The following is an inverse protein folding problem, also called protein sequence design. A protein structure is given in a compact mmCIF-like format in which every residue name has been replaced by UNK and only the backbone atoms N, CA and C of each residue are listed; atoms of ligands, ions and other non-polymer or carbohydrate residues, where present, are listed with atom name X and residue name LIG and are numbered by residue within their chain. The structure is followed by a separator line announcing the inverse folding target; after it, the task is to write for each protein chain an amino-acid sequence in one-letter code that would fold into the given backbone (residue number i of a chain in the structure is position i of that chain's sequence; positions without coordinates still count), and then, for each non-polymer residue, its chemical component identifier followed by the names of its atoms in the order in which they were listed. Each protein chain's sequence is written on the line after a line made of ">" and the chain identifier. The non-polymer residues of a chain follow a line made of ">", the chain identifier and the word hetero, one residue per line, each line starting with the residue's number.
data_IF_546865314196
#
_entry.id   IF_546865314196
#
_cell.length_a   1.000
_cell.length_b   1.000
_cell.length_c   1.000
_cell.angle_alpha   90.00
_cell.angle_beta   90.00
_cell.angle_gamma   90.00
#
_symmetry.space_group_name_H-M   'P 1'
#
loop_
_entity.id
_entity.type
_entity.pdbx_description
1 polymer ?
#
# COMPACT_ATOMS: atom_id res chain seq x y z
N UNK A 1 23.96 8.54 -25.38
CA UNK A 1 22.36 8.40 -25.56
C UNK A 1 21.83 9.30 -24.43
N UNK A 2 21.23 9.88 -24.58
CA UNK A 2 20.40 10.56 -23.61
C UNK A 2 19.33 9.90 -22.87
N UNK A 3 19.37 8.93 -21.77
CA UNK A 3 17.91 8.38 -21.07
C UNK A 3 17.01 9.42 -20.59
N UNK A 4 16.52 10.03 -21.00
CA UNK A 4 15.00 11.49 -20.86
C UNK A 4 14.49 10.25 -21.93
N UNK A 5 13.85 9.06 -21.76
CA UNK A 5 12.86 9.29 -22.26
C UNK A 5 12.04 9.78 -21.27
N UNK A 6 10.88 10.47 -22.07
CA UNK A 6 10.01 11.80 -21.30
C UNK A 6 8.99 10.76 -20.97
N UNK A 7 9.23 10.43 -19.65
CA UNK A 7 7.60 9.72 -19.11
C UNK A 7 6.75 10.69 -19.09
N UNK A 8 5.79 10.27 -19.63
CA UNK A 8 4.78 10.60 -20.05
C UNK A 8 3.86 11.75 -18.67
N UNK A 9 3.57 12.45 -18.83
CA UNK A 9 3.28 13.59 -17.41
C UNK A 9 2.18 12.68 -17.17
N UNK A 10 1.22 12.11 -18.35
CA UNK A 10 -0.04 11.36 -17.73
C UNK A 10 -0.03 10.18 -16.66
N UNK A 11 0.90 9.30 -17.21
CA UNK A 11 1.49 8.31 -16.50
C UNK A 11 2.04 8.29 -15.08
N UNK A 12 3.02 9.77 -15.07
CA UNK A 12 3.67 10.28 -13.90
C UNK A 12 2.54 10.59 -13.12
N UNK A 13 1.44 11.26 -13.07
CA UNK A 13 0.55 11.71 -12.46
C UNK A 13 -0.64 10.53 -12.29
N UNK A 14 -0.54 9.66 -12.88
CA UNK A 14 -1.69 8.15 -12.29
C UNK A 14 -0.68 7.80 -11.37
N UNK A 15 0.44 7.74 -11.50
CA UNK A 15 1.54 6.95 -10.73
C UNK A 15 1.47 7.70 -9.16
N UNK A 16 1.63 9.29 -9.39
CA UNK A 16 1.92 9.85 -8.03
C UNK A 16 0.30 9.68 -7.36
N UNK A 17 -0.82 9.46 -8.37
CA UNK A 17 -2.15 9.53 -7.54
C UNK A 17 -2.33 8.44 -7.16
N UNK A 18 -1.53 6.74 -7.34
CA UNK A 18 -2.08 5.89 -7.08
C UNK A 18 -1.08 5.81 -5.53
N UNK A 19 -0.13 6.27 -5.50
CA UNK A 19 0.97 6.21 -4.49
C UNK A 19 0.33 7.18 -3.32
N UNK A 20 -0.28 8.28 -3.22
CA UNK A 20 -1.11 8.85 -2.89
C UNK A 20 -1.41 8.07 -1.47
N UNK A 21 -2.47 7.19 -1.83
CA UNK A 21 -2.53 6.25 -0.70
C UNK A 21 -2.10 5.42 -0.39
N UNK A 22 -0.86 5.25 -0.23
CA UNK A 22 0.42 4.04 0.50
C UNK A 22 0.86 5.50 1.38
N UNK A 23 0.80 6.52 1.25
CA UNK A 23 1.18 7.68 1.96
C UNK A 23 0.58 7.86 3.53
N UNK A 24 -0.70 7.97 2.95
CA UNK A 24 -2.08 7.94 4.18
C UNK A 24 -2.14 7.22 4.90
N UNK A 25 -1.96 6.11 4.21
CA UNK A 25 -1.41 4.54 5.06
C UNK A 25 -0.84 4.78 6.29
N UNK A 26 1.00 5.04 5.82
CA UNK A 26 1.78 5.05 6.40
C UNK A 26 1.61 6.28 7.66
N UNK A 27 0.75 7.55 7.04
CA UNK A 27 0.78 8.37 8.02
C UNK A 27 -0.33 8.02 9.27
N UNK A 28 -1.39 7.59 8.98
CA UNK A 28 -2.48 7.25 9.54
C UNK A 28 -1.83 5.96 10.83
N UNK A 29 -1.17 5.07 10.21
CA UNK A 29 -0.17 4.44 10.81
C UNK A 29 0.63 4.34 12.01
N UNK A 30 1.89 5.83 11.40
CA UNK A 30 2.67 6.35 12.46
C UNK A 30 2.22 7.18 13.48
N UNK A 31 1.46 7.47 13.32
CA UNK A 31 0.86 8.45 14.26
C UNK A 31 1.01 7.45 15.65
N UNK A 32 0.64 6.08 15.44
CA UNK A 32 1.03 5.42 16.72
C UNK A 32 2.02 4.67 17.43
N UNK A 33 2.17 4.80 18.81
CA UNK A 33 3.66 4.35 19.20
C UNK A 33 3.34 3.02 19.57
N UNK A 34 2.48 2.05 19.50
CA UNK A 34 2.03 0.75 19.12
C UNK A 34 0.99 0.45 18.40
N UNK A 35 1.73 -0.57 17.66
CA UNK A 35 0.22 -1.15 16.19
C UNK A 35 -0.81 -1.43 16.80
N UNK A 36 -1.88 -0.86 16.23
CA UNK A 36 -3.13 -0.88 16.77
C UNK A 36 -3.89 -2.13 15.55
N UNK A 37 -4.32 -3.03 16.07
CA UNK A 37 -4.85 -4.27 14.49
C UNK A 37 -6.02 -3.55 14.41
N UNK A 38 -6.83 -3.33 14.81
CA UNK A 38 -8.42 -2.58 14.69
C UNK A 38 -8.26 -0.91 13.37
N UNK A 39 -6.99 -0.30 13.44
CA UNK A 39 -6.38 0.40 12.95
C UNK A 39 -5.78 -0.40 11.37
N UNK A 40 -4.96 -1.15 11.24
CA UNK A 40 -3.79 -1.96 10.57
C UNK A 40 -5.03 -2.68 9.67
N UNK A 41 -5.82 -3.91 10.47
CA UNK A 41 -6.63 -4.57 9.01
C UNK A 41 -7.38 -3.91 8.16
N UNK A 42 -8.06 -2.39 8.05
CA UNK A 42 -8.80 -2.08 7.70
C UNK A 42 -8.04 -0.97 6.45
N UNK A 43 -7.22 -0.71 7.01
CA UNK A 43 -6.16 0.44 5.91
C UNK A 43 -5.09 -0.79 5.19
N UNK A 44 -4.70 -2.24 5.50
CA UNK A 44 -4.17 -2.92 4.50
C UNK A 44 -5.29 -3.42 3.60
N UNK A 45 -6.49 -4.13 4.31
CA UNK A 45 -7.70 -4.09 3.08
C UNK A 45 -8.04 -3.09 1.98
N UNK A 46 -7.83 -1.70 2.26
CA UNK A 46 -8.18 -1.00 1.23
C UNK A 46 -6.93 -0.53 0.52
N UNK A 47 -5.71 -1.11 1.06
CA UNK A 47 -4.57 -1.03 -0.11
C UNK A 47 -4.15 -2.19 -0.59
N UNK A 48 -4.36 -3.52 -0.38
CA UNK A 48 -5.16 -4.76 -1.24
C UNK A 48 -6.30 -4.13 -2.71
N UNK A 49 -7.18 -4.00 -2.07
CA UNK A 49 -8.18 -3.53 -3.19
C UNK A 49 -7.70 -2.59 -4.30
N UNK A 50 -7.38 -1.61 -3.44
CA UNK A 50 -6.54 -0.60 -4.45
C UNK A 50 -5.31 -1.17 -5.57
N UNK A 51 -4.87 -1.73 -5.01
CA UNK A 51 -3.79 -3.21 -5.89
C UNK A 51 -4.57 -4.02 -6.94
N UNK A 52 -5.79 -3.88 -6.27
CA UNK A 52 -6.56 -5.24 -6.91
C UNK A 52 -5.85 -6.91 -6.48
N UNK A 53 -5.14 -6.74 -5.31
CA UNK A 53 -4.50 -7.65 -5.34
C UNK A 53 -5.40 -8.70 -3.56
N UNK A 54 -5.92 -10.06 -3.96
CA UNK A 54 -6.60 -10.50 -2.88
C UNK A 54 -5.67 -10.94 -2.13
N UNK A 55 -6.26 -11.21 -0.58
CA UNK A 55 -5.49 -11.17 0.25
C UNK A 55 -4.52 -13.32 0.56
N UNK A 56 -5.09 -14.13 -0.34
CA UNK A 56 -4.61 -15.41 -0.99
C UNK A 56 -3.26 -15.00 -1.64
N UNK A 57 -3.21 -14.23 -2.28
CA UNK A 57 -1.54 -13.58 -3.80
C UNK A 57 -0.82 -13.05 -2.79
N UNK A 58 -0.98 -12.49 -1.29
CA UNK A 58 0.37 -11.60 -1.22
C UNK A 58 0.32 -12.87 0.39
N UNK A 59 2.07 -13.24 -0.19
CA UNK A 59 2.37 -14.37 1.08
C UNK A 59 2.72 -13.96 2.49
N UNK A 60 2.98 -12.32 2.23
CA UNK A 60 3.50 -11.89 3.69
C UNK A 60 2.05 -11.99 4.44
N UNK A 61 1.33 -11.65 3.66
CA UNK A 61 -0.11 -11.61 4.63
C UNK A 61 -1.10 -12.85 4.93
N UNK A 62 -0.57 -14.28 4.63
CA UNK A 62 -0.19 -15.57 4.94
C UNK A 62 0.17 -15.79 5.95
N UNK A 63 1.49 -14.89 6.05
CA UNK A 63 2.32 -15.46 7.32
C UNK A 63 2.06 -14.61 8.10
N UNK A 64 1.65 -13.41 8.31
CA UNK A 64 1.21 -11.94 9.57
C UNK A 64 -0.42 -13.03 9.91
N UNK A 65 -1.52 -13.56 8.75
CA UNK A 65 -2.61 -14.46 9.70
C UNK A 65 -2.40 -15.28 10.12
N UNK A 66 -1.44 -16.47 10.15
CA UNK A 66 -0.75 -17.29 11.32
C UNK A 66 -0.51 -16.94 12.05
N UNK A 67 0.96 -15.63 12.04
CA UNK A 67 1.23 -15.04 13.16
C UNK A 67 0.23 -14.61 14.23
N UNK A 68 -0.99 -13.72 13.20
CA UNK A 68 -2.39 -13.64 14.82
C UNK A 68 -3.06 -14.71 15.10
N UNK A 69 -2.80 -15.80 14.67
CA UNK A 69 -4.07 -17.19 15.07
C UNK A 69 -3.81 -17.40 16.13
#
# INVERSE_FOLDING_TARGET
>A
MNYLIGVDKYILEELCGFLKRFDQAIDELSEQEKPNMHKFLPIRQLLLNHCNLKSDECLELQELKIFLG
#
